data_IF_003478890315
#
_entry.id   IF_003478890315
#
_cell.length_a   1.000
_cell.length_b   1.000
_cell.length_c   1.000
_cell.angle_alpha   90.00
_cell.angle_beta   90.00
_cell.angle_gamma   90.00
#
_symmetry.space_group_name_H-M   'P 1'
#
loop_
_entity.id
_entity.type
_entity.pdbx_description
1 polymer ?
#
# COMPACT_ATOMS: atom_id res chain seq x y z
N UNK A 1 36.05 -7.06 -1.08
CA UNK A 1 34.83 -7.01 -0.79
C UNK A 1 34.31 -6.07 -1.95
N UNK A 2 33.76 -5.86 -2.95
CA UNK A 2 33.15 -4.93 -3.73
C UNK A 2 32.01 -3.92 -3.31
N UNK A 3 32.42 -2.83 -3.41
CA UNK A 3 31.52 -1.78 -3.10
C UNK A 3 30.34 -1.54 -4.24
N UNK A 4 29.15 -2.16 -3.83
CA UNK A 4 28.32 -2.23 -4.79
C UNK A 4 27.72 -0.46 -4.54
N UNK A 5 28.75 0.33 -6.02
CA UNK A 5 28.02 1.39 -6.22
C UNK A 5 26.65 1.33 -6.39
N UNK A 6 25.76 2.10 -5.52
CA UNK A 6 24.16 2.83 -5.48
C UNK A 6 24.23 3.33 -6.32
N UNK A 7 23.42 2.70 -7.82
CA UNK A 7 23.02 2.77 -8.80
C UNK A 7 21.72 3.96 -8.47
N UNK A 8 22.23 5.00 -8.84
CA UNK A 8 21.06 6.46 -8.95
C UNK A 8 20.76 6.35 -10.08
N UNK A 9 19.22 5.39 -9.56
CA UNK A 9 18.28 5.77 -9.47
C UNK A 9 16.91 6.54 -11.26
N UNK A 10 17.93 6.24 -12.13
CA UNK A 10 16.81 6.32 -13.33
C UNK A 10 17.44 5.57 -14.50
N UNK A 11 16.52 4.54 -14.63
CA UNK A 11 17.05 3.22 -15.97
C UNK A 11 15.81 4.04 -17.32
N UNK A 12 14.61 4.62 -17.08
CA UNK A 12 14.50 5.43 -18.04
C UNK A 12 14.48 7.02 -18.45
N UNK A 13 14.40 7.37 -19.62
CA UNK A 13 14.08 9.00 -19.72
C UNK A 13 13.09 8.92 -20.59
N UNK A 14 12.70 10.03 -20.29
CA UNK A 14 11.42 10.69 -21.06
C UNK A 14 10.84 11.61 -20.99
N UNK A 15 11.21 12.66 -22.71
CA UNK A 15 11.08 13.58 -23.36
C UNK A 15 9.43 14.17 -22.56
N UNK A 16 9.10 15.54 -22.50
CA UNK A 16 7.56 15.86 -21.38
C UNK A 16 8.25 17.34 -22.72
N UNK A 17 6.80 17.94 -22.93
CA UNK A 17 7.17 19.36 -23.42
C UNK A 17 6.45 19.87 -22.06
N UNK A 18 6.63 21.19 -22.39
CA UNK A 18 5.68 22.52 -21.46
C UNK A 18 5.68 23.58 -21.82
N UNK A 19 4.11 24.35 -21.76
CA UNK A 19 4.13 25.11 -22.00
C UNK A 19 4.58 26.28 -21.32
N UNK A 20 4.95 27.45 -21.93
CA UNK A 20 5.96 28.53 -20.92
C UNK A 20 4.72 29.07 -20.00
N UNK A 21 3.64 28.71 -19.44
CA UNK A 21 2.98 29.40 -18.03
C UNK A 21 3.30 28.15 -16.91
N UNK A 22 3.51 26.93 -17.68
CA UNK A 22 4.05 25.74 -16.72
C UNK A 22 5.16 25.51 -16.59
N UNK A 23 6.11 26.01 -17.23
CA UNK A 23 7.77 26.31 -17.33
C UNK A 23 7.79 27.60 -16.20
N UNK A 24 7.14 28.55 -16.27
CA UNK A 24 7.16 29.70 -15.23
C UNK A 24 6.76 29.06 -13.73
N UNK A 25 5.67 28.35 -13.49
CA UNK A 25 5.16 27.92 -12.27
C UNK A 25 6.18 27.38 -11.95
N UNK A 26 6.60 26.46 -12.31
CA UNK A 26 8.29 25.15 -12.05
C UNK A 26 9.03 26.05 -11.88
N UNK A 27 9.86 27.07 -12.02
CA UNK A 27 10.56 27.56 -11.76
C UNK A 27 10.80 28.20 -10.73
N UNK A 28 9.31 28.85 -10.37
CA UNK A 28 8.40 29.50 -9.31
C UNK A 28 8.92 28.67 -8.29
N UNK A 29 8.36 27.72 -8.09
CA UNK A 29 8.38 26.51 -7.13
C UNK A 29 10.05 26.74 -6.31
N UNK A 30 10.54 26.14 -7.52
CA UNK A 30 12.01 25.82 -7.13
C UNK A 30 12.54 27.00 -6.42
N UNK A 31 12.42 28.06 -7.04
CA UNK A 31 12.97 29.74 -6.17
C UNK A 31 12.54 29.93 -4.60
N UNK A 32 11.05 29.09 -4.46
CA UNK A 32 10.44 29.04 -2.98
C UNK A 32 10.90 28.01 -2.21
N UNK A 33 11.56 26.93 -2.98
CA UNK A 33 12.40 25.49 -2.10
C UNK A 33 13.82 25.85 -2.18
N UNK A 34 13.89 26.87 -2.82
CA UNK A 34 15.47 26.94 -2.47
C UNK A 34 15.58 28.13 -1.24
N UNK A 35 14.51 28.72 -1.35
CA UNK A 35 14.79 29.73 0.45
C UNK A 35 14.12 29.11 1.58
N UNK A 36 14.16 28.20 1.51
CA UNK A 36 13.41 26.79 3.01
C UNK A 36 14.77 25.97 2.76
N UNK A 37 15.99 26.34 1.68
CA UNK A 37 16.89 25.20 2.02
C UNK A 37 17.02 24.05 1.46
N UNK A 38 15.60 23.69 0.57
CA UNK A 38 15.58 22.31 -0.44
C UNK A 38 16.06 22.79 -1.03
N UNK A 39 17.33 22.65 -1.76
CA UNK A 39 18.01 22.91 -3.33
C UNK A 39 17.26 21.50 -3.99
N UNK A 40 16.46 21.27 -5.07
CA UNK A 40 16.24 20.40 -5.17
C UNK A 40 16.54 20.82 -7.29
N UNK A 41 16.41 19.46 -7.68
CA UNK A 41 16.61 19.47 -9.03
C UNK A 41 14.93 19.94 -9.68
N UNK A 42 14.54 20.06 -11.12
CA UNK A 42 13.72 20.35 -11.60
C UNK A 42 12.79 18.70 -11.89
N UNK A 43 13.96 17.88 -12.07
CA UNK A 43 13.48 16.61 -12.43
C UNK A 43 12.32 16.07 -11.02
N UNK A 44 13.65 16.76 -9.84
CA UNK A 44 13.07 15.85 -8.64
C UNK A 44 11.23 16.22 -8.38
N UNK A 45 11.31 17.82 -8.36
CA UNK A 45 10.34 18.43 -8.29
C UNK A 45 8.97 17.68 -9.52
N UNK A 46 9.30 17.46 -10.97
CA UNK A 46 8.46 17.23 -11.54
C UNK A 46 7.58 15.68 -10.74
N UNK A 47 9.06 14.52 -10.53
CA UNK A 47 8.45 13.46 -9.59
C UNK A 47 7.88 13.72 -8.88
N UNK A 48 7.95 14.48 -7.59
CA UNK A 48 7.39 14.76 -6.11
C UNK A 48 5.98 15.21 -7.09
N UNK A 49 5.83 16.11 -8.08
CA UNK A 49 4.15 16.38 -8.22
C UNK A 49 3.55 15.12 -9.36
N UNK A 50 4.04 14.71 -9.85
CA UNK A 50 3.41 13.16 -10.58
C UNK A 50 3.51 12.29 -9.19
N UNK A 51 4.12 12.51 -8.63
CA UNK A 51 3.64 11.08 -7.51
C UNK A 51 2.23 11.78 -6.50
N UNK A 52 2.42 13.14 -6.24
CA UNK A 52 1.14 13.77 -5.61
C UNK A 52 -0.06 13.75 -6.55
N UNK A 53 0.40 13.65 -7.75
CA UNK A 53 -1.29 13.45 -8.73
C UNK A 53 -1.47 12.05 -8.78
N UNK A 54 -0.43 11.24 -8.97
CA UNK A 54 -0.96 9.33 -8.63
C UNK A 54 -1.45 9.21 -7.30
N UNK A 55 -0.67 10.12 -5.95
CA UNK A 55 -1.79 9.52 -4.86
C UNK A 55 -3.07 10.37 -4.94
N UNK A 56 -3.72 11.23 -5.67
CA UNK A 56 -4.51 11.42 -5.24
C UNK A 56 -5.71 10.85 -6.36
N UNK A 57 -5.12 10.02 -7.30
CA UNK A 57 -6.19 9.44 -8.36
C UNK A 57 -6.07 7.93 -8.50
N UNK A 58 -6.66 7.75 -7.12
CA UNK A 58 -7.11 6.10 -6.96
C UNK A 58 -7.64 5.29 -8.08
N UNK A 59 -8.19 5.66 -8.67
CA UNK A 59 -9.02 5.21 -10.30
C UNK A 59 -7.84 4.82 -11.35
N UNK A 60 -6.61 5.39 -11.11
CA UNK A 60 -5.44 5.05 -11.98
C UNK A 60 -4.96 3.66 -11.50
N UNK A 61 -5.21 2.39 -12.50
CA UNK A 61 -4.47 1.52 -12.21
C UNK A 61 -3.22 1.63 -11.95
N UNK A 62 -2.26 0.81 -10.96
CA UNK A 62 -1.10 0.61 -10.62
C UNK A 62 -0.53 1.86 -9.78
N UNK A 63 -1.21 2.98 -9.51
CA UNK A 63 -1.02 3.89 -8.32
C UNK A 63 -0.97 3.04 -6.94
N UNK A 64 0.27 3.41 -5.86
CA UNK A 64 -0.06 3.15 -4.99
C UNK A 64 -1.68 2.93 -3.75
N UNK A 65 -2.49 3.73 -3.61
CA UNK A 65 -3.75 4.02 -3.67
C UNK A 65 -4.79 3.01 -3.57
N UNK A 66 -4.48 3.08 -5.44
CA UNK A 66 -5.11 1.43 -6.04
C UNK A 66 -4.97 0.34 -5.45
N UNK A 67 -3.42 -0.31 -5.80
CA UNK A 67 -3.05 -1.13 -4.40
C UNK A 67 -3.40 -1.04 -3.60
N UNK A 68 -3.45 -0.07 -2.54
CA UNK A 68 -3.73 -0.33 -1.20
C UNK A 68 -5.03 -0.54 -1.16
N UNK A 69 -6.22 0.09 -2.24
CA UNK A 69 -7.47 -0.13 -2.13
C UNK A 69 -7.97 -1.80 -2.03
N UNK A 70 -7.15 -2.54 -3.49
CA UNK A 70 -7.41 -3.45 -3.44
C UNK A 70 -6.58 -4.82 -2.26
N UNK A 71 -5.67 -4.05 -1.66
CA UNK A 71 -5.33 -4.77 -0.43
C UNK A 71 -5.80 -4.92 0.49
N UNK A 72 -6.54 -4.00 0.75
CA UNK A 72 -7.30 -3.59 1.96
C UNK A 72 -8.89 -5.01 1.66
N UNK A 73 -9.78 -4.55 0.60
CA UNK A 73 -10.47 -5.19 -0.11
C UNK A 73 -9.96 -6.91 0.01
N UNK A 74 -8.98 -7.57 -0.37
CA UNK A 74 -8.50 -8.68 -0.03
C UNK A 74 -8.36 -9.39 1.30
N UNK A 75 -8.04 -7.92 2.45
CA UNK A 75 -7.43 -8.44 3.46
C UNK A 75 -9.35 -8.73 4.32
N UNK A 76 -9.95 -7.89 4.08
CA UNK A 76 -11.26 -7.38 4.53
C UNK A 76 -12.23 -9.18 4.06
N UNK A 77 -12.02 -9.90 3.19
CA UNK A 77 -12.28 -10.99 2.67
C UNK A 77 -11.22 -12.25 3.06
N UNK A 78 -10.21 -12.40 3.72
CA UNK A 78 -9.34 -12.74 4.14
C UNK A 78 -10.38 -12.92 6.08
N UNK A 79 -9.74 -11.61 6.59
CA UNK A 79 -10.93 -11.98 7.79
C UNK A 79 -11.87 -12.08 8.24
N UNK A 80 -12.94 -12.48 6.88
CA UNK A 80 -14.44 -12.37 6.89
C UNK A 80 -14.26 -14.44 7.09
N UNK A 81 -13.17 -14.66 5.65
CA UNK A 81 -12.68 -16.35 6.03
C UNK A 81 -12.33 -16.93 7.29
N UNK A 82 -11.57 -16.05 8.46
CA UNK A 82 -11.11 -16.46 9.11
C UNK A 82 -11.87 -16.37 10.60
N UNK A 83 -12.77 -15.63 10.33
CA UNK A 83 -14.12 -15.25 10.75
C UNK A 83 -14.97 -16.58 11.13
N UNK A 84 -15.31 -17.16 9.85
CA UNK A 84 -16.08 -18.57 8.89
C UNK A 84 -15.51 -19.30 10.20
N UNK A 85 -13.93 -19.87 9.85
CA UNK A 85 -13.13 -21.15 10.66
C UNK A 85 -13.02 -20.63 11.83
N UNK A 86 -13.02 -20.11 12.05
CA UNK A 86 -13.26 -19.87 13.42
C UNK A 86 -14.56 -20.23 14.57
N UNK A 87 -15.37 -19.99 13.61
CA UNK A 87 -16.87 -19.99 14.19
C UNK A 87 -16.84 -21.87 14.05
N UNK A 88 -16.23 -22.46 13.01
CA UNK A 88 -16.50 -23.98 12.66
C UNK A 88 -15.57 -24.36 13.49
N UNK A 89 -14.80 -24.24 14.60
CA UNK A 89 -13.68 -24.78 15.16
C UNK A 89 -14.10 -24.36 16.37
N UNK A 90 -15.50 -23.17 16.88
CA UNK A 90 -15.76 -23.56 17.70
C UNK A 90 -17.03 -24.60 18.23
N UNK A 91 -17.60 -24.62 17.07
CA UNK A 91 -18.80 -25.31 16.97
C UNK A 91 -18.53 -26.99 17.19
N UNK A 92 -17.24 -27.07 16.69
CA UNK A 92 -16.77 -28.41 17.05
C UNK A 92 -16.06 -28.62 18.00
N UNK A 93 -15.72 -27.82 18.94
CA UNK A 93 -15.25 -27.53 20.72
C UNK A 93 -16.13 -28.15 21.00
N UNK A 94 -17.43 -27.34 20.72
CA UNK A 94 -18.57 -27.28 21.31
C UNK A 94 -19.12 -29.07 21.16
N UNK A 95 -19.39 -29.35 20.25
CA UNK A 95 -19.63 -30.85 19.93
C UNK A 95 -18.36 -31.99 20.45
N UNK A 96 -17.36 -32.02 20.78
CA UNK A 96 -16.44 -32.55 21.12
C UNK A 96 -16.46 -32.29 22.94
N UNK A 97 -16.81 -31.33 23.63
CA UNK A 97 -16.93 -31.08 25.12
C UNK A 97 -18.64 -31.76 25.08
N UNK A 98 -19.69 -31.90 24.30
CA UNK A 98 -20.99 -32.90 24.45
C UNK A 98 -20.62 -34.01 24.34
N UNK A 99 -20.05 -34.80 23.91
CA UNK A 99 -19.53 -35.96 23.18
C UNK A 99 -18.58 -36.18 24.57
N UNK A 100 -17.61 -35.89 24.90
CA UNK A 100 -17.06 -35.82 26.39
C UNK A 100 -18.19 -36.33 27.34
N UNK A 101 -18.91 -35.56 27.68
CA UNK A 101 -19.98 -35.02 28.81
C UNK A 101 -20.61 -36.51 28.88
N UNK A 102 -21.16 -37.06 27.58
CA UNK A 102 -21.93 -37.77 27.01
C UNK A 102 -21.56 -38.94 27.63
N UNK A 103 -20.15 -39.70 27.15
CA UNK A 103 -18.94 -40.62 27.37
C UNK A 103 -18.58 -40.63 28.97
N UNK A 104 -18.71 -39.84 29.65
CA UNK A 104 -18.65 -39.54 30.60
C UNK A 104 -19.79 -40.31 31.90
N UNK A 105 -20.58 -39.37 31.81
CA UNK A 105 -22.06 -39.95 32.18
C UNK A 105 -22.08 -41.36 31.86
N UNK A 106 -22.20 -42.35 30.61
CA UNK A 106 -22.54 -43.74 30.67
C UNK A 106 -21.48 -44.03 30.85
N UNK A 107 -20.05 -43.93 31.49
CA UNK A 107 -18.92 -44.43 32.44
C UNK A 107 -19.45 -45.01 33.95
N UNK A 108 -19.94 -43.95 34.36
CA UNK A 108 -20.27 -43.65 36.12
C UNK A 108 -21.55 -44.40 36.35
N UNK A 109 -22.47 -44.70 35.75
CA UNK A 109 -23.51 -45.73 35.87
C UNK A 109 -23.25 -47.14 35.09
#
# INVERSE_FOLDING_TARGET
MSKRKRRDGYSERISVGFTLEQMRRVEEILRVRARDGKMQHKTDLIRDALNLYLSHHDDIPGTRAAITRKLEGRLDAVEEQLGQQSHLLQQQNDLLEKLVAFFKKRRGA
#
